data_IF_523345457873
#
_entry.id   IF_523345457873
#
_cell.length_a   1.000
_cell.length_b   1.000
_cell.length_c   1.000
_cell.angle_alpha   90.00
_cell.angle_beta   90.00
_cell.angle_gamma   90.00
#
_symmetry.space_group_name_H-M   'P 1'
#
loop_
_entity.id
_entity.type
_entity.pdbx_description
1 polymer ?
#
# COMPACT_ATOMS: atom_id res chain seq x y z
N UNK A 1 -20.78 -37.99 -16.68
CA UNK A 1 -20.69 -36.93 -15.55
C UNK A 1 -20.55 -36.95 -14.79
N UNK A 2 -20.73 -37.80 -13.68
CA UNK A 2 -20.64 -37.46 -11.61
C UNK A 2 -18.87 -38.11 -12.07
N UNK A 3 -18.24 -38.43 -12.55
CA UNK A 3 -17.14 -38.99 -12.61
C UNK A 3 -15.96 -37.43 -13.16
N UNK A 4 -16.35 -37.22 -14.08
CA UNK A 4 -16.17 -36.01 -14.54
C UNK A 4 -15.67 -34.75 -13.72
N UNK A 5 -17.17 -34.05 -13.16
CA UNK A 5 -17.31 -33.61 -12.22
C UNK A 5 -16.41 -33.69 -10.68
N UNK A 6 -16.37 -34.96 -10.37
CA UNK A 6 -15.68 -35.53 -9.30
C UNK A 6 -14.31 -35.21 -9.94
N UNK A 7 -13.51 -35.26 -10.68
CA UNK A 7 -12.04 -35.14 -10.97
C UNK A 7 -11.99 -33.84 -11.00
N UNK A 8 -12.78 -32.96 -11.86
CA UNK A 8 -12.92 -31.65 -11.85
C UNK A 8 -12.66 -30.49 -10.46
N UNK A 9 -13.63 -31.24 -9.23
CA UNK A 9 -13.18 -30.73 -7.94
C UNK A 9 -12.29 -30.76 -7.50
N UNK A 10 -11.40 -32.12 -7.55
CA UNK A 10 -10.20 -32.70 -6.73
C UNK A 10 -9.38 -31.57 -7.78
N UNK A 11 -9.23 -31.31 -8.87
CA UNK A 11 -8.20 -30.55 -9.87
C UNK A 11 -8.18 -29.35 -9.20
N UNK A 12 -9.82 -28.20 -9.15
CA UNK A 12 -9.83 -27.09 -8.29
C UNK A 12 -9.77 -27.09 -7.09
N UNK A 13 -9.65 -28.01 -6.24
CA UNK A 13 -9.58 -28.19 -4.54
C UNK A 13 -8.06 -28.38 -4.54
N UNK A 14 -7.40 -29.03 -5.61
CA UNK A 14 -5.11 -29.00 -5.72
C UNK A 14 -4.99 -27.91 -6.16
N UNK A 15 -5.66 -26.83 -6.69
CA UNK A 15 -4.96 -26.23 -7.40
C UNK A 15 -5.54 -24.62 -6.93
N UNK A 16 -6.58 -24.72 -5.97
CA UNK A 16 -7.29 -23.56 -5.47
C UNK A 16 -6.45 -22.11 -5.22
N UNK A 17 -4.94 -22.32 -4.85
CA UNK A 17 -4.37 -21.26 -4.37
C UNK A 17 -3.67 -20.44 -5.43
N UNK A 18 -3.44 -21.20 -6.39
CA UNK A 18 -2.66 -20.68 -7.86
C UNK A 18 -3.73 -20.13 -9.26
N UNK A 19 -4.93 -20.84 -8.53
CA UNK A 19 -6.20 -20.37 -9.34
C UNK A 19 -6.43 -18.71 -8.76
N UNK A 20 -6.57 -18.72 -7.46
CA UNK A 20 -6.65 -17.54 -7.11
C UNK A 20 -6.28 -16.11 -7.01
N UNK A 21 -4.80 -17.21 -7.34
CA UNK A 21 -3.59 -15.72 -7.53
C UNK A 21 -3.76 -15.37 -8.80
N UNK A 22 -3.99 -16.08 -9.97
CA UNK A 22 -4.22 -15.77 -10.84
C UNK A 22 -5.26 -15.04 -11.41
N UNK A 23 -6.51 -15.34 -10.79
CA UNK A 23 -7.60 -14.38 -10.85
C UNK A 23 -6.86 -12.99 -10.16
N UNK A 24 -6.71 -13.17 -9.07
CA UNK A 24 -6.32 -11.86 -8.24
C UNK A 24 -5.53 -10.80 -9.62
N UNK A 25 -4.77 -11.22 -9.91
CA UNK A 25 -3.25 -11.05 -11.03
C UNK A 25 -4.52 -10.06 -12.23
N UNK A 26 -5.13 -10.60 -13.08
CA UNK A 26 -6.09 -10.48 -13.61
C UNK A 26 -7.14 -9.72 -13.61
N UNK A 27 -7.50 -9.52 -12.40
CA UNK A 27 -8.54 -8.42 -12.17
C UNK A 27 -7.71 -7.38 -11.94
N UNK A 28 -6.85 -7.48 -10.85
CA UNK A 28 -6.24 -6.26 -10.91
C UNK A 28 -5.00 -5.87 -12.31
N UNK A 29 -5.01 -6.36 -13.07
CA UNK A 29 -4.44 -6.02 -13.93
C UNK A 29 -5.37 -5.14 -15.09
N UNK A 30 -7.04 -5.86 -15.02
CA UNK A 30 -7.56 -5.19 -15.57
C UNK A 30 -7.66 -3.95 -14.78
N UNK A 31 -8.31 -3.41 -13.34
CA UNK A 31 -8.69 -2.11 -13.43
C UNK A 31 -7.07 -0.88 -13.42
N UNK A 32 -5.86 -1.94 -13.20
CA UNK A 32 -4.43 -0.60 -14.19
C UNK A 32 -5.35 -0.23 -15.49
N UNK A 33 -5.23 -0.88 -16.58
CA UNK A 33 -5.33 -1.17 -17.65
C UNK A 33 -6.63 0.44 -17.99
N UNK A 34 -7.50 0.01 -17.11
CA UNK A 34 -8.28 1.18 -17.13
C UNK A 34 -8.06 2.42 -16.06
N UNK A 35 -7.17 2.36 -15.39
CA UNK A 35 -6.22 3.64 -14.91
C UNK A 35 -6.05 4.59 -16.02
N UNK A 36 -6.22 5.73 -15.84
CA UNK A 36 -5.47 7.19 -17.01
C UNK A 36 -4.42 7.35 -16.24
N UNK A 37 -3.36 8.29 -16.60
CA UNK A 37 -2.60 9.49 -16.57
C UNK A 37 -3.55 10.64 -15.47
N UNK A 38 -2.89 10.88 -14.42
CA UNK A 38 -3.90 12.07 -13.70
C UNK A 38 -2.70 13.04 -12.25
N UNK A 39 -3.18 14.06 -12.18
CA UNK A 39 -2.79 14.94 -11.60
C UNK A 39 -1.32 14.79 -12.01
N UNK A 40 -0.50 14.24 -10.23
CA UNK A 40 0.95 14.78 -10.22
C UNK A 40 1.96 13.56 -11.38
N UNK A 41 1.49 12.87 -12.02
CA UNK A 41 1.96 12.11 -13.29
C UNK A 41 2.44 13.17 -14.07
N UNK A 42 1.52 14.15 -14.67
CA UNK A 42 1.87 15.42 -15.72
C UNK A 42 3.19 16.71 -15.36
N UNK A 43 3.15 16.01 -13.47
CA UNK A 43 4.63 17.17 -13.34
C UNK A 43 5.81 15.91 -13.15
N UNK A 44 5.20 14.60 -13.13
CA UNK A 44 7.00 13.51 -13.16
C UNK A 44 7.23 13.30 -14.56
N UNK A 45 6.68 13.25 -16.41
CA UNK A 45 6.53 13.33 -16.98
C UNK A 45 8.28 13.88 -17.58
N UNK A 46 8.59 13.62 -18.42
CA UNK A 46 9.40 14.34 -19.47
C UNK A 46 10.94 14.33 -18.79
N UNK A 47 10.97 12.98 -18.44
CA UNK A 47 12.48 12.67 -18.03
C UNK A 47 13.16 12.06 -19.25
N UNK A 48 13.82 12.75 -19.74
CA UNK A 48 14.55 12.77 -21.09
C UNK A 48 15.99 12.01 -21.04
N UNK A 49 16.61 11.18 -20.23
CA UNK A 49 17.96 10.23 -19.46
C UNK A 49 17.60 10.29 -17.95
N UNK A 50 18.00 8.80 -18.02
CA UNK A 50 18.47 8.45 -16.70
C UNK A 50 19.56 9.33 -15.98
N UNK A 51 20.29 10.54 -16.60
CA UNK A 51 20.83 11.46 -15.38
C UNK A 51 20.25 12.52 -15.44
N UNK A 52 19.20 13.01 -16.17
CA UNK A 52 18.06 14.35 -16.06
C UNK A 52 17.17 13.54 -15.29
N UNK A 53 16.65 12.21 -15.39
CA UNK A 53 15.38 12.03 -14.05
C UNK A 53 16.14 12.19 -12.87
N UNK A 54 17.96 11.72 -12.67
CA UNK A 54 18.57 11.38 -11.30
C UNK A 54 18.76 12.73 -10.87
N UNK A 55 18.88 14.26 -11.65
CA UNK A 55 19.13 15.47 -11.50
C UNK A 55 17.96 15.99 -10.61
N UNK A 56 16.84 16.00 -11.70
CA UNK A 56 15.53 16.29 -11.02
C UNK A 56 14.66 15.82 -9.97
N UNK A 57 15.54 14.51 -9.39
CA UNK A 57 14.90 13.77 -8.46
C UNK A 57 16.12 14.25 -7.11
N UNK A 58 16.75 15.02 -7.45
CA UNK A 58 17.56 15.54 -6.39
C UNK A 58 17.34 16.87 -6.32
N UNK A 59 16.72 17.49 -6.91
CA UNK A 59 16.05 19.25 -7.03
C UNK A 59 15.06 18.94 -6.22
N UNK A 60 14.02 17.82 -6.34
CA UNK A 60 13.18 17.67 -5.50
C UNK A 60 13.48 16.74 -4.09
N UNK A 61 14.09 16.38 -3.81
CA UNK A 61 15.00 16.00 -2.74
C UNK A 61 15.52 17.08 -1.76
N UNK A 62 16.09 18.18 -2.74
CA UNK A 62 16.65 19.69 -2.17
C UNK A 62 15.10 20.70 -2.24
N UNK A 63 14.38 20.57 -2.30
CA UNK A 63 13.61 21.82 -2.59
C UNK A 63 12.05 21.47 -2.02
N UNK A 64 11.45 19.76 -2.12
CA UNK A 64 10.30 19.36 -2.14
C UNK A 64 10.16 18.37 -0.73
N UNK A 65 10.38 17.64 -0.57
CA UNK A 65 10.44 16.28 0.32
C UNK A 65 11.59 15.44 0.26
N UNK A 66 11.37 14.37 0.78
CA UNK A 66 12.29 13.12 0.95
C UNK A 66 12.21 11.79 0.54
N UNK A 67 10.83 11.72 0.03
CA UNK A 67 10.31 10.54 -0.91
C UNK A 67 11.24 10.07 -2.09
N UNK A 68 12.28 10.14 -2.18
CA UNK A 68 13.05 9.81 -3.66
C UNK A 68 13.25 8.73 -4.27
N UNK A 69 12.59 7.59 -3.03
CA UNK A 69 12.55 6.04 -3.93
C UNK A 69 11.24 6.43 -4.97
N UNK A 70 10.15 6.48 -4.38
CA UNK A 70 8.93 6.88 -5.13
C UNK A 70 9.11 7.20 -5.97
N UNK A 71 9.44 9.11 -5.92
CA UNK A 71 9.29 9.99 -7.19
C UNK A 71 10.50 9.57 -8.33
N UNK A 72 11.50 8.55 -8.08
CA UNK A 72 12.51 7.95 -9.23
C UNK A 72 11.70 7.04 -9.57
N UNK A 73 11.17 6.49 -9.33
CA UNK A 73 10.60 5.18 -9.80
C UNK A 73 9.14 5.52 -10.61
N UNK A 74 8.71 6.39 -10.20
CA UNK A 74 7.55 7.11 -10.94
C UNK A 74 7.90 7.95 -12.15
N UNK A 75 9.33 8.43 -11.77
CA UNK A 75 9.55 8.97 -13.34
C UNK A 75 10.24 8.26 -14.22
N UNK A 76 10.90 7.33 -13.60
CA UNK A 76 11.32 6.39 -14.91
C UNK A 76 10.28 5.44 -15.47
N UNK A 77 8.90 5.01 -14.66
CA UNK A 77 8.07 4.62 -14.95
C UNK A 77 7.22 5.50 -16.19
N UNK A 78 7.20 6.77 -15.81
CA UNK A 78 6.09 7.70 -16.93
C UNK A 78 6.91 8.04 -18.07
N UNK A 79 8.46 8.00 -17.87
CA UNK A 79 9.26 7.91 -19.20
C UNK A 79 8.95 6.23 -20.24
N UNK A 80 8.38 5.09 -19.98
CA UNK A 80 7.76 4.20 -20.17
C UNK A 80 6.40 4.23 -21.20
N UNK A 81 6.16 3.29 -21.66
CA UNK A 81 4.50 2.92 -22.23
C UNK A 81 3.75 2.08 -20.62
N UNK A 82 2.56 2.72 -20.52
CA UNK A 82 2.02 2.76 -19.53
C UNK A 82 1.88 1.03 -19.67
N UNK A 83 1.61 0.34 -20.45
CA UNK A 83 1.60 -0.89 -20.11
C UNK A 83 2.38 -1.63 -19.26
N UNK A 84 3.93 -1.40 -19.82
CA UNK A 84 4.74 -2.28 -19.26
C UNK A 84 4.73 -1.66 -17.27
N UNK A 85 4.49 -0.94 -16.95
CA UNK A 85 4.06 0.07 -15.53
C UNK A 85 2.86 -1.13 -15.08
N UNK A 86 1.73 -1.23 -16.17
CA UNK A 86 0.69 -2.17 -15.40
C UNK A 86 0.85 -3.34 -15.15
N UNK A 87 1.83 -3.89 -16.43
CA UNK A 87 1.89 -5.59 -15.58
C UNK A 87 2.79 -5.51 -14.52
N UNK A 88 3.95 -4.06 -15.00
CA UNK A 88 4.81 -4.58 -13.38
C UNK A 88 4.10 -4.45 -12.11
N UNK A 89 3.23 -2.96 -12.26
CA UNK A 89 2.18 -2.59 -10.55
C UNK A 89 1.46 -3.61 -10.27
N UNK A 90 0.62 -4.60 -11.43
CA UNK A 90 -0.17 -5.87 -11.04
C UNK A 90 1.04 -6.92 -10.41
N UNK A 91 2.11 -7.43 -10.33
CA UNK A 91 3.21 -8.15 -9.90
C UNK A 91 3.75 -7.93 -8.84
N UNK A 92 3.67 -6.37 -8.39
CA UNK A 92 4.33 -5.59 -7.20
C UNK A 92 2.58 -6.16 -6.11
N UNK A 93 1.58 -5.50 -6.62
CA UNK A 93 0.89 -5.64 -6.10
C UNK A 93 0.10 -7.66 -5.88
N UNK A 94 0.10 -8.65 -6.94
CA UNK A 94 0.46 -9.89 -6.04
C UNK A 94 1.85 -10.31 -5.22
N UNK A 95 2.97 -9.62 -5.36
CA UNK A 95 3.61 -10.02 -4.16
C UNK A 95 3.54 -9.00 -2.89
N UNK A 96 3.00 -8.39 -3.20
CA UNK A 96 2.81 -7.61 -2.13
C UNK A 96 1.26 -8.95 -1.38
N UNK A 97 0.21 -9.60 -1.85
CA UNK A 97 -0.52 -9.94 -1.66
C UNK A 97 0.14 -11.52 -0.59
N UNK A 98 1.12 -11.72 -1.87
CA UNK A 98 2.02 -13.27 -1.18
C UNK A 98 2.82 -13.06 -0.54
N UNK A 99 3.64 -11.98 -0.42
CA UNK A 99 4.11 -11.47 0.76
C UNK A 99 3.48 -11.72 2.51
N UNK A 100 2.37 -11.33 2.61
CA UNK A 100 1.39 -10.70 3.94
C UNK A 100 1.12 -12.69 3.91
N UNK A 101 0.49 -13.09 2.71
CA UNK A 101 0.84 -14.93 3.01
C UNK A 101 1.74 -15.56 3.65
N UNK A 102 2.89 -15.14 3.22
CA UNK A 102 4.07 -15.92 3.52
C UNK A 102 4.02 -14.95 5.10
N UNK A 103 4.43 -13.94 5.29
CA UNK A 103 3.73 -13.74 6.82
C UNK A 103 3.48 -14.73 7.86
N UNK A 104 2.05 -15.22 7.57
CA UNK A 104 1.01 -15.78 7.87
C UNK A 104 1.09 -17.17 7.94
N UNK A 105 1.65 -18.03 6.86
CA UNK A 105 2.42 -19.78 6.41
C UNK A 105 3.51 -19.44 6.75
N UNK A 106 4.45 -19.42 6.06
CA UNK A 106 5.45 -19.64 6.11
C UNK A 106 6.07 -19.93 4.73
N UNK A 107 7.23 -20.50 4.60
CA UNK A 107 7.65 -21.20 3.64
C UNK A 107 7.61 -22.67 2.95
N UNK A 108 7.30 -23.60 4.36
CA UNK A 108 6.99 -24.63 4.42
C UNK A 108 5.58 -24.84 4.51
N UNK A 109 4.86 -26.03 3.91
CA UNK A 109 3.79 -25.95 3.60
C UNK A 109 3.63 -27.04 4.46
N UNK A 110 3.99 -27.41 5.82
CA UNK A 110 3.80 -28.54 6.51
C UNK A 110 2.96 -28.60 7.49
N UNK A 111 2.52 -27.25 7.88
CA UNK A 111 1.19 -27.49 8.55
C UNK A 111 0.25 -26.99 8.45
N UNK A 112 -0.28 -26.38 7.46
CA UNK A 112 -1.40 -26.14 7.01
C UNK A 112 -1.92 -26.69 5.74
N UNK A 113 -3.21 -27.53 5.98
CA UNK A 113 -4.12 -27.78 4.66
C UNK A 113 -4.35 -26.86 3.88
N UNK A 114 -4.27 -27.86 2.57
CA UNK A 114 -4.58 -26.77 1.26
C UNK A 114 -5.83 -25.75 1.34
N UNK A 115 -6.87 -26.55 1.90
CA UNK A 115 -8.20 -25.15 1.98
C UNK A 115 -7.55 -24.25 3.11
N UNK A 116 -6.82 -24.10 4.39
CA UNK A 116 -6.76 -22.64 4.87
C UNK A 116 -5.54 -22.22 4.14
N UNK A 117 -4.57 -22.33 3.32
CA UNK A 117 -3.37 -22.00 2.55
C UNK A 117 -4.73 -21.11 1.64
N UNK A 118 -5.51 -21.59 0.74
CA UNK A 118 -6.41 -20.98 0.31
C UNK A 118 -7.37 -19.55 0.42
N UNK A 119 -7.84 -20.13 1.47
CA UNK A 119 -8.71 -19.18 2.14
C UNK A 119 -8.17 -18.04 2.91
N UNK A 120 -6.66 -18.43 3.28
CA UNK A 120 -5.83 -17.60 3.48
C UNK A 120 -5.28 -16.31 2.52
N UNK A 121 -4.98 -16.87 1.59
CA UNK A 121 -4.76 -16.14 -0.01
C UNK A 121 -5.53 -15.11 -0.22
N UNK A 122 -7.22 -15.91 -0.60
CA UNK A 122 -8.37 -15.02 -0.65
C UNK A 122 -8.87 -13.66 0.59
N UNK A 123 -8.40 -14.34 1.44
CA UNK A 123 -9.06 -13.05 2.65
C UNK A 123 -7.69 -11.82 2.43
N UNK A 124 -6.63 -12.05 1.85
CA UNK A 124 -5.91 -10.95 1.63
C UNK A 124 -6.38 -10.08 0.64
N UNK A 125 -6.41 -10.31 -0.53
CA UNK A 125 -6.69 -9.10 -1.63
C UNK A 125 -7.96 -8.38 -1.35
N UNK A 126 -9.28 -9.59 -0.60
CA UNK A 126 -10.41 -9.35 -0.50
C UNK A 126 -10.28 -8.21 0.47
N UNK A 127 -9.72 -8.24 1.57
CA UNK A 127 -9.11 -7.39 2.80
C UNK A 127 -8.66 -5.93 2.26
N UNK A 128 -7.33 -6.05 1.15
CA UNK A 128 -7.06 -4.99 0.59
C UNK A 128 -8.10 -3.96 0.34
N UNK A 129 -8.72 -5.01 -0.68
CA UNK A 129 -10.15 -4.34 -1.45
C UNK A 129 -10.89 -3.32 -0.89
N UNK A 130 -11.28 -4.32 0.21
CA UNK A 130 -12.69 -3.63 1.01
C UNK A 130 -11.99 -2.74 1.92
N UNK A 131 -11.17 -2.52 3.05
CA UNK A 131 -10.66 -1.95 3.84
C UNK A 131 -9.65 -0.79 3.70
N UNK A 132 -8.93 -0.63 2.34
CA UNK A 132 -8.19 0.78 1.84
C UNK A 132 -8.97 1.36 1.51
N UNK A 133 -8.60 2.64 2.32
CA UNK A 133 -9.59 3.84 2.13
C UNK A 133 -10.02 4.56 0.74
N UNK A 134 -8.78 4.50 0.04
CA UNK A 134 -8.39 5.15 -1.84
C UNK A 134 -7.70 4.41 -2.15
N UNK A 135 -8.02 3.36 -2.43
CA UNK A 135 -7.24 2.14 -3.12
C UNK A 135 -7.17 2.35 -4.56
N UNK A 136 -7.47 3.35 -5.74
CA UNK A 136 -7.36 3.94 -6.58
C UNK A 136 -6.04 4.99 -6.76
N UNK A 137 -6.33 5.66 -5.20
CA UNK A 137 -4.92 6.16 -5.34
C UNK A 137 -3.30 5.40 -5.16
N UNK A 138 -3.64 4.71 -3.95
CA UNK A 138 -3.03 3.99 -3.19
C UNK A 138 -2.03 3.05 -4.23
N UNK A 139 -3.17 2.16 -5.15
CA UNK A 139 -2.60 1.09 -5.46
C UNK A 139 -2.43 1.16 -7.39
N UNK A 140 -3.31 2.05 -8.19
CA UNK A 140 -3.33 2.25 -9.30
C UNK A 140 -2.92 3.28 -9.87
N UNK A 141 -3.17 4.69 -9.30
CA UNK A 141 -2.48 6.12 -9.34
C UNK A 141 -1.39 6.00 -9.77
N UNK A 142 -0.37 5.88 -10.67
CA UNK A 142 1.23 5.55 -11.24
C UNK A 142 1.83 6.19 -9.62
N UNK A 143 2.06 7.59 -9.44
CA UNK A 143 2.55 8.64 -8.71
C UNK A 143 2.01 7.77 -6.82
N UNK A 144 1.19 7.92 -6.87
CA UNK A 144 0.28 7.34 -5.79
C UNK A 144 0.79 6.10 -5.42
N UNK A 145 0.96 5.20 -6.43
CA UNK A 145 1.23 3.45 -5.91
C UNK A 145 2.33 3.31 -5.70
N UNK A 146 3.58 4.03 -6.57
CA UNK A 146 5.12 4.13 -6.12
C UNK A 146 5.05 4.97 -4.75
N UNK A 147 4.44 5.43 -4.44
CA UNK A 147 4.81 6.15 -2.92
C UNK A 147 4.13 5.18 -1.68
N UNK A 148 2.97 4.33 -2.02
CA UNK A 148 2.37 4.23 -0.57
C UNK A 148 2.60 2.89 -0.83
N UNK A 149 1.71 1.93 -2.56
CA UNK A 149 1.73 -0.02 -2.33
C UNK A 149 3.40 0.02 -2.23
N UNK A 150 4.16 0.48 -3.40
CA UNK A 150 5.09 0.05 -3.28
C UNK A 150 6.13 0.09 -2.37
N UNK A 151 6.33 1.33 -1.58
CA UNK A 151 6.99 1.37 -0.34
C UNK A 151 6.30 0.32 1.02
N UNK A 152 5.16 0.24 0.65
CA UNK A 152 4.15 -0.71 1.64
C UNK A 152 5.21 -2.33 0.95
N UNK A 153 5.07 -2.63 -0.35
CA UNK A 153 6.22 -3.60 -0.27
C UNK A 153 7.21 -4.10 0.14
N UNK A 154 8.15 -3.07 -0.14
CA UNK A 154 9.57 -2.66 0.23
C UNK A 154 9.45 -2.64 2.01
N UNK A 155 8.38 -2.42 2.76
CA UNK A 155 9.00 -2.92 4.08
C UNK A 155 8.31 -4.15 4.00
N UNK A 156 7.31 -4.75 4.08
CA UNK A 156 6.52 -6.13 4.13
C UNK A 156 7.71 -6.98 3.84
N UNK A 157 8.36 -7.15 2.35
CA UNK A 157 9.37 -7.47 2.31
C UNK A 157 10.87 -7.97 2.89
N UNK A 158 10.92 -6.74 3.62
CA UNK A 158 11.94 -6.74 5.18
C UNK A 158 11.49 -7.24 5.37
N UNK A 159 10.54 -7.68 6.43
CA UNK A 159 9.56 -8.12 7.49
C UNK A 159 9.89 -9.07 7.32
N UNK A 160 9.92 -9.76 6.23
CA UNK A 160 9.67 -11.27 6.29
C UNK A 160 10.72 -12.42 6.85
N UNK A 161 12.05 -12.08 6.62
CA UNK A 161 12.72 -12.58 7.01
C UNK A 161 12.39 -12.78 8.59
N UNK A 162 12.18 -11.72 9.29
CA UNK A 162 11.78 -11.80 11.16
C UNK A 162 10.63 -11.90 11.24
N UNK A 163 9.49 -12.18 10.19
CA UNK A 163 8.06 -13.15 10.58
C UNK A 163 8.38 -14.66 10.15
N UNK A 164 9.28 -14.66 9.27
CA UNK A 164 9.94 -16.68 9.16
C UNK A 164 10.45 -17.07 10.26
N UNK A 165 11.69 -16.29 11.08
CA UNK A 165 12.41 -16.95 12.05
C UNK A 165 11.96 -17.15 13.36
N UNK A 166 11.16 -16.01 13.66
CA UNK A 166 10.29 -15.89 14.83
C UNK A 166 8.96 -16.74 15.32
N UNK A 167 7.99 -16.57 13.83
CA UNK A 167 6.69 -17.25 13.87
C UNK A 167 6.71 -18.80 13.28
N UNK A 168 7.83 -19.10 12.65
CA UNK A 168 7.86 -20.02 11.66
C UNK A 168 9.21 -20.73 11.95
N UNK A 169 10.21 -20.20 12.79
CA UNK A 169 11.10 -21.09 12.61
C UNK A 169 12.07 -21.21 12.25
N UNK A 170 12.56 -20.47 11.25
CA UNK A 170 12.82 -20.52 9.31
C UNK A 170 14.37 -19.51 9.41
N UNK A 171 15.18 -19.48 9.55
CA UNK A 171 16.16 -18.99 9.25
C UNK A 171 16.56 -18.77 7.69
N UNK A 172 16.18 -17.44 6.93
CA UNK A 172 16.67 -17.14 5.70
C UNK A 172 17.77 -16.45 5.47
N UNK A 173 18.44 -15.86 5.75
CA UNK A 173 19.50 -14.77 6.39
C UNK A 173 20.74 -15.55 6.62
N UNK A 174 21.35 -16.97 6.31
CA UNK A 174 22.43 -17.45 7.16
C UNK A 174 23.08 -17.33 6.40
N UNK A 175 23.71 -16.50 5.25
CA UNK A 175 24.71 -16.41 4.15
C UNK A 175 25.25 -14.83 4.17
N UNK A 176 26.08 -14.07 4.13
CA UNK A 176 26.65 -13.02 3.75
C UNK A 176 26.00 -12.27 2.74
N UNK A 177 26.37 -12.93 1.55
CA UNK A 177 25.24 -12.57 0.38
C UNK A 177 24.09 -12.71 0.38
N UNK A 178 23.39 -13.20 1.59
CA UNK A 178 22.22 -12.72 1.83
C UNK A 178 21.77 -11.35 2.35
N UNK A 179 22.71 -11.10 3.24
CA UNK A 179 22.64 -10.41 3.79
C UNK A 179 22.43 -8.52 2.62
N UNK A 180 23.64 -8.79 1.82
CA UNK A 180 23.76 -7.49 1.29
C UNK A 180 22.57 -7.03 1.12
N UNK A 181 22.08 -7.53 -0.22
CA UNK A 181 20.08 -7.38 -0.67
C UNK A 181 19.18 -6.92 0.66
N UNK A 182 19.32 -7.79 1.58
CA UNK A 182 18.48 -7.59 2.72
C UNK A 182 18.91 -5.74 3.41
N UNK A 183 20.09 -5.72 3.62
CA UNK A 183 20.61 -4.23 4.06
C UNK A 183 20.19 -3.42 2.84
N UNK A 184 20.54 -3.07 1.07
CA UNK A 184 19.71 -2.20 0.49
C UNK A 184 18.39 -2.18 0.49
N UNK A 185 17.50 -3.47 0.40
CA UNK A 185 16.28 -3.07 0.80
C UNK A 185 15.78 -2.49 2.41
N UNK A 186 16.38 -2.53 3.02
CA UNK A 186 16.33 -1.79 4.46
C UNK A 186 16.21 -0.51 4.48
N UNK A 187 17.17 -0.24 3.75
CA UNK A 187 17.88 1.55 3.00
C UNK A 187 16.18 2.48 2.50
N UNK A 188 16.02 0.91 1.23
CA UNK A 188 15.14 1.51 0.49
C UNK A 188 14.04 1.40 1.37
N UNK A 189 13.21 0.40 2.11
CA UNK A 189 12.32 0.75 2.69
C UNK A 189 12.22 1.47 4.34
N UNK A 190 13.43 2.09 4.42
CA UNK A 190 13.84 3.27 5.62
C UNK A 190 13.52 4.49 4.74
N UNK A 191 13.93 4.89 3.66
CA UNK A 191 13.66 5.86 2.72
C UNK A 191 11.88 5.83 2.04
N UNK A 192 11.03 4.63 2.17
CA UNK A 192 9.81 5.14 1.73
C UNK A 192 8.27 5.91 2.41
N UNK A 193 8.50 5.63 3.92
CA UNK A 193 7.11 6.55 4.00
C UNK A 193 7.16 6.99 5.31
N UNK A 194 6.57 7.90 5.87
CA UNK A 194 7.36 8.38 7.10
C UNK A 194 6.89 7.88 8.44
N UNK A 195 5.45 7.59 8.49
CA UNK A 195 4.99 6.75 9.47
C UNK A 195 4.83 5.48 9.18
N UNK A 196 4.51 4.33 8.20
CA UNK A 196 4.81 3.66 7.59
C UNK A 196 6.42 2.75 8.39
N UNK A 197 7.22 3.47 7.53
CA UNK A 197 8.87 2.76 8.07
C UNK A 197 9.01 3.34 9.11
N UNK A 198 8.09 4.28 9.73
CA UNK A 198 8.73 4.45 11.34
C UNK A 198 7.82 3.21 12.38
N UNK A 199 6.76 2.84 12.34
CA UNK A 199 6.20 1.36 12.33
C UNK A 199 7.06 -0.08 12.06
N UNK A 200 7.63 0.28 10.72
CA UNK A 200 8.96 -0.23 10.39
C UNK A 200 9.65 -0.81 11.31
N UNK A 201 10.15 0.39 11.67
CA UNK A 201 11.35 0.57 12.73
C UNK A 201 10.31 0.01 14.62
N UNK A 202 10.04 0.37 14.48
CA UNK A 202 9.26 -0.18 15.78
C UNK A 202 8.63 -1.70 16.26
N UNK A 203 8.47 -2.26 14.48
CA UNK A 203 8.58 -3.95 14.63
C UNK A 203 9.80 -4.21 14.74
N UNK A 204 10.58 -4.15 14.36
CA UNK A 204 12.07 -4.47 14.45
C UNK A 204 12.31 -4.32 15.45
N UNK A 205 12.41 -3.13 16.72
CA UNK A 205 12.71 -2.97 17.68
C UNK A 205 11.77 -4.00 18.31
N UNK A 206 10.40 -4.36 18.19
CA UNK A 206 9.58 -5.07 19.13
C UNK A 206 10.41 -6.64 18.94
N UNK A 207 10.61 -7.30 17.76
CA UNK A 207 11.01 -8.14 17.79
C UNK A 207 12.72 -8.84 18.19
N UNK A 208 13.07 -8.00 18.30
CA UNK A 208 14.52 -7.57 19.10
C UNK A 208 14.24 -7.78 20.59
N UNK A 209 13.16 -6.58 21.19
CA UNK A 209 13.26 -7.01 22.75
C UNK A 209 12.34 -7.92 23.04
N UNK A 210 11.65 -8.72 22.27
CA UNK A 210 10.96 -10.24 22.23
C UNK A 210 12.06 -10.98 22.45
N UNK A 211 12.93 -11.19 21.39
CA UNK A 211 14.25 -12.22 21.53
C UNK A 211 15.07 -12.44 22.73
N UNK A 212 14.86 -10.96 23.43
CA UNK A 212 16.38 -10.43 24.97
C UNK A 212 15.30 -11.18 26.08
N UNK A 213 13.80 -10.95 25.91
CA UNK A 213 13.17 -11.49 27.41
C UNK A 213 12.81 -13.37 26.80
N UNK A 214 12.65 -13.59 26.09
CA UNK A 214 12.71 -14.94 25.63
C UNK A 214 14.30 -16.17 25.42
N UNK A 215 15.26 -14.77 25.20
CA UNK A 215 16.62 -16.01 25.53
C UNK A 215 16.53 -16.37 23.64
N UNK A 216 15.82 -15.80 23.02
CA UNK A 216 16.05 -16.10 21.64
C UNK A 216 16.97 -15.84 20.98
N UNK A 217 17.90 -16.12 20.12
CA UNK A 217 19.48 -16.50 19.53
C UNK A 217 19.01 -15.12 18.64
N UNK A 218 19.36 -13.76 18.58
CA UNK A 218 19.82 -12.70 18.06
C UNK A 218 20.60 -12.95 16.69
N UNK A 219 20.36 -12.79 15.26
CA UNK A 219 21.49 -12.74 14.34
C UNK A 219 22.02 -11.44 13.82
N UNK A 220 22.87 -11.58 13.21
CA UNK A 220 23.76 -10.07 12.66
C UNK A 220 22.99 -9.36 11.89
N UNK A 221 22.48 -10.24 11.03
CA UNK A 221 21.73 -9.31 9.36
C UNK A 221 19.95 -8.35 10.32
N UNK A 222 19.75 -9.07 11.58
CA UNK A 222 18.50 -8.09 12.69
C UNK A 222 18.96 -6.80 12.86
N UNK A 223 20.50 -6.44 13.30
CA UNK A 223 20.98 -5.34 13.50
C UNK A 223 21.64 -4.81 11.90
N UNK A 224 22.01 -5.78 11.12
CA UNK A 224 22.36 -4.60 10.24
C UNK A 224 21.00 -3.86 8.89
N UNK A 225 20.10 -5.10 8.99
CA UNK A 225 18.95 -4.79 8.05
C UNK A 225 18.53 -3.34 9.67
N UNK A 226 18.48 -3.43 10.55
CA UNK A 226 17.84 -2.03 11.68
C UNK A 226 18.66 -0.78 11.27
N UNK A 227 19.86 -0.88 11.18
CA UNK A 227 21.04 0.21 10.63
C UNK A 227 20.37 0.64 9.21
N UNK A 228 20.38 -0.14 8.51
CA UNK A 228 20.25 0.14 7.22
C UNK A 228 18.39 1.06 6.96
N UNK A 229 17.59 0.39 7.95
CA UNK A 229 16.40 1.15 8.00
C UNK A 229 16.70 2.56 8.20
N UNK A 230 17.46 2.64 9.93
CA UNK A 230 17.61 3.89 10.18
C UNK A 230 18.32 4.96 9.11
N UNK A 231 19.18 4.29 8.61
CA UNK A 231 19.75 5.40 7.92
C UNK A 231 18.77 5.68 6.64
N UNK A 232 17.85 4.83 6.24
CA UNK A 232 16.91 5.11 4.91
C UNK A 232 15.81 6.33 5.49
N UNK A 233 15.53 5.86 6.58
CA UNK A 233 14.63 6.65 7.33
C UNK A 233 14.62 8.09 7.64
N UNK A 234 16.31 8.15 7.91
CA UNK A 234 17.33 9.67 8.28
C UNK A 234 17.42 9.91 6.88
N UNK A 235 17.17 9.52 5.96
CA UNK A 235 17.54 10.15 4.78
C UNK A 235 15.73 10.72 4.31
N UNK A 236 14.85 9.87 4.14
CA UNK A 236 13.77 11.04 4.51
C UNK A 236 13.23 12.13 4.96
N UNK A 237 13.48 11.94 6.25
CA UNK A 237 13.09 12.78 8.02
C UNK A 237 13.67 14.07 7.62
N UNK A 238 15.29 14.35 7.29
CA UNK A 238 15.90 14.72 6.88
C UNK A 238 16.12 15.65 5.62
N UNK A 239 15.52 15.59 4.71
CA UNK A 239 15.85 16.06 3.45
C UNK A 239 15.66 17.59 3.49
N UNK A 240 16.07 18.06 3.19
CA UNK A 240 16.20 19.56 3.02
C UNK A 240 15.15 20.02 2.24
N UNK A 241 14.64 19.91 1.58
CA UNK A 241 13.51 19.72 1.01
C UNK A 241 11.99 19.88 2.39
N UNK A 242 11.89 19.23 2.71
CA UNK A 242 10.86 19.80 3.95
C UNK A 242 10.99 21.16 4.44
N UNK A 243 12.09 21.77 4.69
CA UNK A 243 12.64 23.40 5.55
C UNK A 243 12.08 24.01 4.34
N UNK A 244 12.42 23.80 3.56
CA UNK A 244 12.35 24.90 1.70
C UNK A 244 11.02 24.97 1.44
N UNK A 245 9.98 23.58 1.53
CA UNK A 245 8.66 23.81 1.30
C UNK A 245 8.04 24.10 2.50
N UNK A 246 8.11 23.98 3.48
CA UNK A 246 7.82 24.74 4.64
C UNK A 246 7.77 26.58 4.81
N UNK A 247 9.10 26.68 4.28
CA UNK A 247 9.22 28.01 3.89
C UNK A 247 8.92 29.18 2.59
N UNK A 248 8.10 28.18 1.53
CA UNK A 248 7.52 28.39 0.85
C UNK A 248 5.85 29.07 1.53
N UNK A 249 5.43 30.48 1.11
CA UNK A 249 4.65 31.31 1.36
C UNK A 249 3.16 30.33 0.77
N UNK A 250 3.43 30.26 -0.62
CA UNK A 250 2.23 29.14 -0.96
C UNK A 250 1.56 28.39 -0.27
N UNK A 251 2.94 27.24 0.09
CA UNK A 251 2.81 25.92 0.16
C UNK A 251 2.40 26.05 2.66
N UNK A 252 2.84 27.55 2.73
CA UNK A 252 2.64 27.52 4.70
C UNK A 252 1.37 27.93 4.55
N UNK A 253 0.83 29.27 3.34
CA UNK A 253 -0.43 29.36 3.97
C UNK A 253 -1.22 28.11 3.51
N UNK A 254 -1.30 27.63 3.16
CA UNK A 254 -2.03 26.11 2.86
C UNK A 254 -2.14 24.69 3.78
N UNK A 255 -1.30 24.99 4.68
CA UNK A 255 -0.56 24.20 5.95
C UNK A 255 -0.43 24.36 7.41
N UNK A 256 0.42 26.25 7.48
CA UNK A 256 0.12 26.14 8.52
C UNK A 256 -1.52 26.90 9.19
N UNK A 257 -1.78 26.12 10.56
CA UNK A 257 -2.93 26.24 11.20
C UNK A 257 -2.50 27.63 12.14
N UNK A 258 -2.88 29.06 12.47
CA UNK A 258 -2.64 29.85 13.22
C UNK A 258 -3.79 29.57 14.57
N UNK A 259 -4.24 28.45 14.62
CA UNK A 259 -5.25 28.08 15.83
C UNK A 259 -4.34 27.46 17.08
N UNK A 260 -4.69 27.55 18.45
CA UNK A 260 -3.81 26.72 19.48
C UNK A 260 -2.94 25.29 19.13
N UNK A 261 -1.78 25.49 19.18
CA UNK A 261 -1.32 23.91 18.81
C UNK A 261 -2.23 22.72 19.39
N UNK A 262 -2.03 22.88 20.64
CA UNK A 262 -2.98 22.23 21.37
C UNK A 262 -3.97 21.54 21.06
N UNK A 263 -5.56 22.09 20.38
CA UNK A 263 -6.36 21.75 19.57
C UNK A 263 -5.99 21.48 18.19
N UNK A 264 -4.88 21.72 17.56
CA UNK A 264 -4.71 21.19 16.40
C UNK A 264 -4.45 19.77 16.74
N UNK A 265 -3.30 19.58 17.88
CA UNK A 265 -2.71 18.10 18.18
C UNK A 265 -4.25 17.28 18.84
N UNK A 266 -5.09 17.77 19.42
CA UNK A 266 -6.25 17.21 19.97
C UNK A 266 -7.06 16.45 18.73
N UNK A 267 -7.80 17.58 17.81
CA UNK A 267 -8.56 17.44 17.04
C UNK A 267 -7.81 16.34 15.68
N UNK A 268 -6.49 16.53 15.32
CA UNK A 268 -5.08 15.37 15.23
C UNK A 268 -5.66 14.02 15.61
N UNK A 269 -5.55 14.10 16.64
CA UNK A 269 -5.71 12.64 17.32
C UNK A 269 -6.92 12.20 17.20
N UNK A 270 -8.14 12.84 17.69
CA UNK A 270 -9.98 12.47 17.24
C UNK A 270 -9.93 11.87 15.94
N UNK A 271 -9.52 13.02 14.95
CA UNK A 271 -9.52 12.31 13.16
C UNK A 271 -8.69 11.03 13.59
N UNK A 272 -7.45 10.77 13.99
CA UNK A 272 -6.71 9.62 13.67
C UNK A 272 -7.70 8.39 14.66
N UNK A 273 -7.89 9.06 15.61
CA UNK A 273 -8.71 7.65 16.43
C UNK A 273 -10.18 7.50 15.70
N UNK A 274 -10.89 8.51 14.97
CA UNK A 274 -12.02 7.66 13.80
C UNK A 274 -11.62 7.20 13.21
N UNK A 275 -10.59 7.12 12.64
CA UNK A 275 -9.94 6.84 11.51
C UNK A 275 -9.93 4.79 11.98
N UNK A 276 -9.87 5.05 12.80
CA UNK A 276 -9.21 3.60 13.15
C UNK A 276 -10.73 2.53 13.25
N UNK A 277 -11.39 3.50 14.81
CA UNK A 277 -12.60 3.24 14.78
C UNK A 277 -13.93 3.10 13.69
N UNK A 278 -13.72 3.90 12.82
CA UNK A 278 -14.84 3.27 11.76
C UNK A 278 -14.37 3.33 10.65
N UNK A 279 -13.54 3.02 10.22
CA UNK A 279 -12.49 2.45 8.45
C UNK A 279 -11.82 1.11 8.89
N UNK A 280 -11.20 1.31 9.84
CA UNK A 280 -10.62 -0.27 10.20
C UNK A 280 -11.24 -1.28 11.26
N UNK A 281 -12.67 -1.01 12.15
CA UNK A 281 -13.24 -0.99 13.03
C UNK A 281 -13.12 -2.52 12.65
N UNK A 282 -13.41 -3.69 11.68
CA UNK A 282 -13.56 -4.58 11.33
C UNK A 282 -12.25 -5.42 11.65
N UNK A 283 -11.15 -4.67 10.88
CA UNK A 283 -10.13 -5.07 11.24
C UNK A 283 -9.74 -5.31 12.54
N UNK A 284 -9.62 -4.41 13.18
CA UNK A 284 -9.31 -3.85 14.70
C UNK A 284 -10.27 -5.39 15.68
N UNK A 285 -11.64 -5.53 15.47
CA UNK A 285 -12.39 -6.35 16.33
C UNK A 285 -12.22 -7.95 15.35
N UNK A 286 -11.55 -8.05 14.58
CA UNK A 286 -11.34 -9.42 13.91
C UNK A 286 -9.93 -9.66 14.70
N UNK A 287 -9.16 -9.12 14.60
CA UNK A 287 -7.72 -9.43 15.43
C UNK A 287 -7.87 -9.45 16.73
N UNK A 288 -8.73 -8.02 17.11
CA UNK A 288 -9.22 -9.19 18.56
C UNK A 288 -9.45 -9.96 19.23
N UNK A 289 -10.70 -10.62 18.35
CA UNK A 289 -11.13 -12.05 18.12
C UNK A 289 -10.03 -12.63 18.02
N UNK A 290 -9.17 -13.00 17.46
CA UNK A 290 -8.53 -14.08 17.26
C UNK A 290 -6.77 -14.01 18.15
N UNK A 291 -6.37 -12.70 18.77
CA UNK A 291 -5.80 -12.92 19.79
C UNK A 291 -6.31 -13.43 21.52
N UNK A 292 -7.59 -13.16 21.00
CA UNK A 292 -9.04 -13.89 22.33
C UNK A 292 -8.58 -15.37 22.20
N UNK A 293 -9.15 -15.62 21.04
CA UNK A 293 -9.35 -16.96 20.96
C UNK A 293 -7.87 -18.08 20.97
N UNK A 294 -6.55 -17.48 20.53
CA UNK A 294 -5.44 -18.00 20.79
C UNK A 294 -5.04 -18.16 22.38
N UNK A 295 -5.39 -17.03 23.01
CA UNK A 295 -5.19 -17.24 24.72
C UNK A 295 -6.16 -18.41 25.10
N UNK A 296 -7.10 -18.83 24.79
CA UNK A 296 -8.06 -19.69 24.94
C UNK A 296 -7.14 -20.54 24.20
N UNK A 297 -7.21 -20.70 23.19
CA UNK A 297 -6.63 -22.08 22.60
C UNK A 297 -5.20 -22.45 22.75
N UNK A 298 -4.39 -21.59 23.83
CA UNK A 298 -3.36 -21.86 24.51
C UNK A 298 -2.20 -21.96 23.30
N UNK A 299 -2.23 -21.13 22.74
CA UNK A 299 -1.13 -21.03 21.40
C UNK A 299 0.24 -20.80 21.36
N UNK A 300 1.08 -21.15 20.70
CA UNK A 300 2.39 -20.44 21.27
C UNK A 300 2.85 -19.29 21.00
N UNK A 301 3.71 -18.39 22.46
CA UNK A 301 3.27 -16.98 22.57
C UNK A 301 4.00 -16.14 21.26
N UNK A 302 4.84 -16.59 20.45
CA UNK A 302 5.39 -16.26 19.71
C UNK A 302 4.47 -15.68 18.36
N UNK A 303 2.95 -16.25 18.04
CA UNK A 303 2.17 -15.76 17.50
C UNK A 303 1.39 -15.05 17.75
N UNK A 304 0.68 -15.02 19.13
CA UNK A 304 -0.22 -14.33 19.94
C UNK A 304 0.79 -12.73 20.20
N UNK A 305 2.18 -12.63 20.28
CA UNK A 305 2.77 -11.29 20.34
C UNK A 305 3.08 -10.79 18.91
N UNK A 306 3.11 -11.71 17.54
CA UNK A 306 2.88 -11.17 16.40
C UNK A 306 1.79 -10.44 15.99
N UNK A 307 0.90 -11.36 16.36
CA UNK A 307 -0.30 -10.17 16.16
C UNK A 307 -0.43 -8.87 16.72
N UNK A 308 -0.20 -9.03 18.05
CA UNK A 308 0.15 -8.05 19.52
C UNK A 308 0.81 -6.76 18.63
N UNK A 309 1.90 -7.03 17.58
CA UNK A 309 3.35 -6.53 17.33
C UNK A 309 3.09 -5.72 16.50
N UNK A 310 1.95 -6.64 15.35
CA UNK A 310 1.50 -6.18 13.91
C UNK A 310 0.04 -4.88 13.82
N UNK A 311 -0.22 -4.89 15.17
CA UNK A 311 -1.88 -4.72 15.35
C UNK A 311 -1.17 -3.30 15.98
N UNK A 312 -0.22 -3.24 17.05
CA UNK A 312 0.11 -1.85 17.33
C UNK A 312 1.19 -1.07 16.89
N UNK A 313 2.00 -1.58 15.89
CA UNK A 313 2.28 -1.11 14.89
C UNK A 313 1.83 -0.34 13.63
N UNK A 314 0.10 -0.69 13.28
CA UNK A 314 -0.69 -0.27 13.08
C UNK A 314 -1.24 1.34 14.00
N UNK A 315 -1.53 0.93 14.84
CA UNK A 315 -1.88 1.71 15.57
C UNK A 315 -1.12 3.44 15.99
N UNK A 316 0.25 2.54 16.06
CA UNK A 316 1.77 3.79 15.81
C UNK A 316 1.72 4.23 14.83
N UNK A 317 1.59 3.79 13.50
CA UNK A 317 1.49 4.00 12.06
C UNK A 317 0.22 5.14 11.69
N UNK A 318 -0.57 5.45 12.61
CA UNK A 318 -2.05 6.24 12.47
C UNK A 318 -1.19 7.65 13.14
N UNK A 319 -1.21 6.86 14.39
CA UNK A 319 -0.89 8.33 15.39
C UNK A 319 0.10 8.78 15.08
N UNK A 320 1.47 8.36 14.79
CA UNK A 320 2.45 8.81 14.10
C UNK A 320 2.27 10.41 13.02
N UNK A 321 0.86 10.43 12.34
CA UNK A 321 0.51 11.13 11.38
C UNK A 321 0.02 12.65 12.31
N UNK A 322 -0.57 12.16 13.55
CA UNK A 322 -0.24 13.69 14.36
C UNK A 322 0.78 14.78 14.44
N UNK A 323 1.76 13.96 14.05
CA UNK A 323 3.19 14.66 13.75
C UNK A 323 3.35 15.64 12.58
N UNK A 324 2.47 14.67 11.59
CA UNK A 324 2.30 15.46 10.32
C UNK A 324 2.22 17.07 10.33
N UNK A 325 3.08 17.96 9.56
CA UNK A 325 2.85 19.19 9.43
C UNK A 325 1.52 19.86 8.76
N UNK A 326 1.28 19.06 8.12
CA UNK A 326 0.05 19.08 6.79
C UNK A 326 -1.43 18.59 6.91
N UNK A 327 -1.99 18.60 6.10
CA UNK A 327 -3.20 17.79 5.96
C UNK A 327 -2.67 16.57 5.63
N UNK A 328 -3.70 15.73 6.31
CA UNK A 328 -3.72 14.58 6.31
C UNK A 328 -4.67 14.33 5.34
N UNK A 329 -4.14 13.26 4.25
CA UNK A 329 -4.88 12.61 2.88
C UNK A 329 -4.82 11.22 3.16
N UNK A 330 -6.32 10.29 2.54
CA UNK A 330 -6.85 9.36 2.68
C UNK A 330 -5.27 8.23 2.61
N UNK A 331 -4.67 8.54 1.63
CA UNK A 331 -3.65 7.54 1.19
C UNK A 331 -2.70 7.37 1.94
N UNK A 332 -2.39 8.14 2.81
CA UNK A 332 -1.40 7.78 3.89
C UNK A 332 -1.71 6.61 5.00
N UNK A 333 -2.78 6.19 5.07
CA UNK A 333 -3.26 5.50 6.37
C UNK A 333 -3.36 4.05 5.44
N UNK A 334 -2.60 4.06 4.40
CA UNK A 334 -2.62 2.85 3.36
C UNK A 334 -1.58 1.56 4.48
N UNK A 335 -0.57 1.81 4.92
CA UNK A 335 -0.07 0.75 5.78
C UNK A 335 -0.44 0.37 6.81
N UNK A 336 -1.48 1.43 7.60
CA UNK A 336 -2.11 1.22 8.68
C UNK A 336 -3.38 -0.73 8.59
N UNK A 337 -3.48 -0.28 6.93
CA UNK A 337 -4.42 -1.37 6.65
C UNK A 337 -3.80 -2.40 6.42
N UNK A 338 -2.72 -2.32 5.73
CA UNK A 338 -1.75 -3.70 5.71
C UNK A 338 -1.15 -4.07 6.80
N UNK A 339 -0.64 -3.54 7.64
CA UNK A 339 -0.53 -4.19 8.50
C UNK A 339 -1.60 -4.97 9.87
N UNK A 340 -2.98 -4.31 9.54
CA UNK A 340 -4.06 -5.19 10.83
C UNK A 340 -4.43 -6.29 9.53
N UNK A 341 -4.09 -5.74 8.23
CA UNK A 341 -4.29 -7.49 7.36
C UNK A 341 -3.06 -8.70 7.82
N UNK A 342 -1.65 -8.19 7.56
CA UNK A 342 -1.14 -8.77 7.80
C UNK A 342 -1.59 -9.91 9.51
N UNK A 343 -1.76 -8.75 10.59
CA UNK A 343 -1.45 -9.46 12.03
C UNK A 343 -3.54 -10.46 11.98
N UNK A 344 -4.42 -9.96 11.15
CA UNK A 344 -5.78 -10.66 11.15
C UNK A 344 -5.20 -12.14 10.47
N UNK A 345 -4.07 -12.14 9.24
CA UNK A 345 -4.22 -13.08 8.38
C UNK A 345 -2.85 -14.23 8.90
N UNK A 346 -2.36 -13.70 9.76
CA UNK A 346 -1.52 -14.88 11.26
C UNK A 346 -2.56 -15.46 12.36
N UNK A 347 -3.56 -14.42 12.31
CA UNK A 347 -4.77 -15.18 13.42
C UNK A 347 -5.57 -16.21 12.75
N UNK A 348 -5.73 -15.85 11.63
CA UNK A 348 -6.45 -16.84 10.40
C UNK A 348 -5.98 -18.15 10.59
N UNK A 349 -4.52 -18.04 10.11
CA UNK A 349 -4.37 -19.18 9.78
C UNK A 349 -3.11 -19.97 11.50
N UNK A 350 -3.16 -19.89 12.25
CA UNK A 350 -2.94 -19.92 13.70
C UNK A 350 -4.52 -20.01 14.37
N UNK A 351 -5.41 -20.11 14.30
CA UNK A 351 -6.14 -20.91 14.71
C UNK A 351 -6.72 -22.25 14.16
N UNK A 352 -6.76 -23.06 15.54
CA UNK A 352 -7.17 -24.65 15.31
C UNK A 352 -8.79 -24.79 15.27
N UNK A 353 -9.42 -24.87 14.02
CA UNK A 353 -10.71 -24.77 13.65
C UNK A 353 -11.15 -26.24 14.28
N UNK A 354 -11.04 -26.80 15.27
CA UNK A 354 -11.34 -28.32 15.77
C UNK A 354 -12.85 -28.32 15.94
N UNK A 355 -13.39 -27.15 16.65
CA UNK A 355 -14.88 -26.78 16.69
C UNK A 355 -15.97 -26.69 15.26
N UNK A 356 -16.85 -27.48 15.52
CA UNK A 356 -17.83 -26.95 14.10
C UNK A 356 -18.19 -25.51 14.48
N UNK A 357 -18.25 -25.05 14.72
CA UNK A 357 -18.84 -22.85 15.11
C UNK A 357 -17.85 -22.59 14.44
N UNK A 358 -16.48 -22.95 14.64
CA UNK A 358 -15.46 -21.93 14.17
C UNK A 358 -15.37 -22.29 13.01
N UNK A 359 -15.82 -23.44 12.12
CA UNK A 359 -15.57 -23.64 10.82
C UNK A 359 -16.54 -22.92 10.15
N UNK A 360 -18.23 -23.14 10.78
CA UNK A 360 -19.28 -22.43 10.46
C UNK A 360 -18.88 -20.84 10.62
N UNK A 361 -18.18 -19.91 11.71
CA UNK A 361 -17.63 -18.27 11.71
C UNK A 361 -16.83 -18.29 10.47
N UNK A 362 -16.07 -19.33 10.43
CA UNK A 362 -14.65 -18.65 8.98
C UNK A 362 -15.54 -18.69 7.77
N UNK A 363 -16.30 -19.71 7.43
CA UNK A 363 -16.82 -20.00 6.29
C UNK A 363 -17.70 -18.57 6.21
N UNK A 364 -18.75 -18.78 7.06
CA UNK A 364 -19.69 -17.45 6.98
C UNK A 364 -18.95 -16.50 6.88
N UNK A 365 -18.03 -15.89 7.64
CA UNK A 365 -17.03 -14.66 7.61
C UNK A 365 -16.51 -14.31 6.18
N UNK A 366 -15.99 -16.00 5.78
CA UNK A 366 -15.46 -15.44 3.97
C UNK A 366 -16.08 -15.49 3.01
N UNK A 367 -17.28 -15.49 3.10
CA UNK A 367 -18.68 -15.41 2.34
C UNK A 367 -18.99 -14.52 2.56
N UNK A 368 -19.36 -13.67 3.40
CA UNK A 368 -19.63 -12.45 3.31
C UNK A 368 -18.63 -11.25 2.99
N UNK A 369 -17.27 -11.50 3.05
CA UNK A 369 -16.34 -10.87 2.74
C UNK A 369 -16.30 -11.11 1.37
N UNK A 370 -16.55 -12.30 0.36
CA UNK A 370 -16.34 -12.63 -0.93
C UNK A 370 -17.40 -11.80 -1.71
N UNK A 371 -18.85 -12.00 -0.98
CA UNK A 371 -20.05 -11.54 -1.59
C UNK A 371 -19.80 -9.73 -1.74
N UNK A 372 -19.33 -9.10 -0.59
CA UNK A 372 -19.32 -7.62 -0.28
C UNK A 372 -17.86 -7.06 -1.23
N UNK A 373 -16.82 -7.54 -1.35
CA UNK A 373 -15.74 -7.46 -2.28
C UNK A 373 -16.04 -7.62 -3.58
N UNK A 374 -17.27 -9.12 -4.41
CA UNK A 374 -17.61 -8.67 -5.33
C UNK A 374 -18.46 -7.87 -5.40
N UNK A 375 -19.11 -7.46 -4.40
CA UNK A 375 -20.25 -6.14 -5.02
C UNK A 375 -19.49 -4.88 -5.31
N UNK A 376 -18.84 -4.50 -4.39
CA UNK A 376 -17.70 -2.95 -4.51
C UNK A 376 -16.99 -3.44 -5.93
N UNK A 377 -16.75 -4.63 -6.08
CA UNK A 377 -15.63 -4.97 -7.52
C UNK A 377 -16.65 -4.43 -8.61
N UNK A 378 -18.32 -5.17 -8.90
CA UNK A 378 -18.39 -4.65 -10.18
C UNK A 378 -18.86 -2.89 -9.76
N UNK A 379 -19.48 -2.25 -8.76
CA UNK A 379 -19.52 -0.85 -8.70
C UNK A 379 -17.83 -0.08 -9.21
N UNK A 380 -16.49 -0.81 -8.36
CA UNK A 380 -15.39 -0.14 -8.44
C UNK A 380 -15.14 -0.37 -10.17
N UNK A 381 -15.35 -1.13 -10.98
CA UNK A 381 -15.18 -1.42 -12.48
C UNK A 381 -16.02 -0.43 -13.24
N UNK A 382 -16.83 -0.58 -12.93
CA UNK A 382 -18.27 0.25 -13.41
C UNK A 382 -17.55 2.10 -13.48
N UNK A 383 -17.14 2.31 -12.29
CA UNK A 383 -17.04 4.05 -12.07
C UNK A 383 -15.46 3.91 -13.10
N UNK A 384 -14.66 2.78 -12.50
CA UNK A 384 -13.18 2.94 -13.28
C UNK A 384 -13.42 3.01 -14.64
N UNK A 385 -13.97 2.27 -15.35
CA UNK A 385 -14.37 2.57 -17.06
C UNK A 385 -14.83 3.62 -17.34
N UNK A 386 -15.57 4.27 -16.55
CA UNK A 386 -16.79 5.27 -17.21
C UNK A 386 -15.13 6.48 -16.83
N UNK A 387 -15.12 6.92 -15.70
CA UNK A 387 -13.28 7.40 -15.95
C UNK A 387 -12.47 7.43 -16.67
N UNK A 388 -12.41 6.54 -16.93
CA UNK A 388 -10.81 5.74 -18.07
C UNK A 388 -11.63 6.55 -18.96
N UNK A 389 -13.09 6.43 -19.30
CA UNK A 389 -13.59 7.04 -20.78
C UNK A 389 -12.92 8.51 -20.88
N UNK A 390 -13.89 9.14 -19.94
CA UNK A 390 -14.52 10.40 -19.49
C UNK A 390 -13.07 11.26 -19.91
N UNK A 391 -11.58 10.57 -19.03
CA UNK A 391 -10.41 11.08 -19.37
C UNK A 391 -9.71 10.88 -20.82
N UNK A 392 -10.25 10.01 -20.95
CA UNK A 392 -9.34 9.83 -22.71
C UNK A 392 -9.96 10.56 -23.41
N UNK A 393 -11.34 10.97 -23.27
CA UNK A 393 -11.98 11.77 -24.30
C UNK A 393 -11.63 12.98 -24.29
N UNK A 394 -11.16 13.89 -22.80
CA UNK A 394 -10.51 14.79 -22.68
C UNK A 394 -9.11 14.80 -23.20
N UNK A 395 -8.37 14.24 -23.41
CA UNK A 395 -7.02 13.78 -23.80
C UNK A 395 -7.05 13.71 -25.34
N UNK A 396 -7.94 13.10 -26.10
CA UNK A 396 -8.06 12.89 -27.43
C UNK A 396 -8.35 14.56 -28.32
N UNK A 397 -9.76 14.93 -27.05
CA UNK A 397 -10.12 16.49 -27.76
C UNK A 397 -8.44 17.47 -27.14
N UNK A 398 -7.44 17.87 -26.43
CA UNK A 398 -6.99 18.26 -25.98
C UNK A 398 -5.72 18.00 -27.71
N UNK A 399 -5.49 17.26 -27.58
CA UNK A 399 -4.40 16.34 -28.91
C UNK A 399 -4.99 16.69 -30.54
N UNK A 400 -6.28 16.84 -30.36
CA UNK A 400 -7.00 17.37 -31.58
C UNK A 400 -6.85 18.85 -31.70
N UNK A 401 -7.08 19.64 -30.50
CA UNK A 401 -6.84 21.12 -31.01
C UNK A 401 -5.39 21.53 -31.01
N UNK A 402 -4.72 20.89 -30.00
CA UNK A 402 -3.42 21.21 -30.20
C UNK A 402 -2.98 20.92 -31.47
N UNK A 403 -3.45 19.83 -32.58
CA UNK A 403 -2.89 19.57 -34.04
C UNK A 403 -3.54 20.36 -34.81
N UNK A 404 -4.83 21.54 -34.13
CA UNK A 404 -4.83 22.32 -35.46
C UNK A 404 -3.94 23.77 -34.72
N UNK A 405 -3.11 23.58 -33.95
CA UNK A 405 -2.52 24.48 -33.43
C UNK A 405 -3.11 25.54 -32.64
N UNK A 406 -4.00 24.92 -31.96
CA UNK A 406 -4.45 25.67 -30.80
C UNK A 406 -3.24 26.54 -29.28
N UNK A 407 -2.96 27.41 -29.22
CA UNK A 407 -2.09 27.83 -28.19
C UNK A 407 -2.73 27.37 -26.57
N UNK A 408 -4.36 27.92 -26.52
CA UNK A 408 -5.00 27.47 -24.99
C UNK A 408 -6.23 26.67 -25.42
N UNK A 409 -6.20 26.03 -24.46
CA UNK A 409 -7.55 25.25 -24.83
C UNK A 409 -8.38 24.85 -23.26
N UNK A 410 -9.74 25.48 -23.82
CA UNK A 410 -10.80 25.01 -22.47
C UNK A 410 -11.34 23.62 -22.59
N UNK A 411 -11.20 23.12 -21.69
CA UNK A 411 -11.57 21.49 -21.74
C UNK A 411 -12.78 21.36 -20.60
N UNK A 412 -13.58 20.34 -20.79
CA UNK A 412 -14.79 20.08 -19.89
C UNK A 412 -14.40 19.63 -18.50
N UNK A 413 -15.21 19.64 -17.43
CA UNK A 413 -14.98 18.74 -16.36
C UNK A 413 -15.01 17.07 -16.67
N UNK A 414 -14.27 16.29 -15.51
CA UNK A 414 -14.28 14.63 -15.99
C UNK A 414 -15.93 14.58 -15.83
N UNK A 415 -17.00 14.07 -16.78
CA UNK A 415 -18.29 14.03 -16.41
C UNK A 415 -18.85 12.66 -16.64
N UNK A 416 -19.51 11.88 -15.46
CA UNK A 416 -19.41 12.07 -14.54
C UNK A 416 -18.37 11.99 -13.71
N UNK A 417 -18.52 12.25 -12.12
CA UNK A 417 -17.47 13.01 -11.61
C UNK A 417 -17.23 11.07 -10.77
N UNK A 418 -15.96 10.92 -10.71
CA UNK A 418 -15.37 9.38 -9.86
C UNK A 418 -16.46 9.37 -8.49
N UNK A 419 -16.93 8.66 -8.56
CA UNK A 419 -17.68 8.11 -7.44
C UNK A 419 -17.43 7.22 -6.15
N UNK A 420 -16.33 6.30 -6.37
CA UNK A 420 -15.84 5.22 -5.20
C UNK A 420 -14.48 5.63 -5.58
N UNK A 421 -13.82 4.93 -4.42
CA UNK A 421 -12.40 4.66 -3.97
C UNK A 421 -11.71 4.16 -4.49
N UNK A 422 -12.20 3.31 -5.79
CA UNK A 422 -11.49 2.76 -6.58
C UNK A 422 -11.20 3.40 -8.14
N UNK A 423 -11.56 4.23 -8.04
CA UNK A 423 -10.86 4.79 -9.29
C UNK A 423 -9.61 5.62 -8.86
N UNK A 424 -8.80 5.92 -9.43
CA UNK A 424 -7.59 6.67 -9.11
C UNK A 424 -7.68 8.41 -8.82
N UNK A 425 -8.82 8.71 -9.56
CA UNK A 425 -9.51 9.95 -9.57
C UNK A 425 -10.03 10.74 -8.38
N UNK A 426 -10.97 9.75 -7.98
CA UNK A 426 -11.58 9.62 -6.77
C UNK A 426 -11.07 10.63 -5.59
N UNK A 427 -11.35 11.69 -5.31
CA UNK A 427 -11.54 13.00 -4.44
C UNK A 427 -9.84 13.15 -4.74
N UNK A 428 -9.48 13.56 -5.92
CA UNK A 428 -8.10 13.56 -6.14
C UNK A 428 -8.68 14.77 -7.44
N UNK A 429 -7.60 15.85 -6.96
CA UNK A 429 -7.69 17.00 -7.58
C UNK A 429 -7.86 16.93 -9.36
N UNK A 430 -8.78 17.38 -9.93
CA UNK A 430 -8.82 17.51 -11.06
C UNK A 430 -8.03 18.89 -12.00
N UNK A 431 -8.31 19.44 -12.88
CA UNK A 431 -8.14 20.95 -13.83
C UNK A 431 -9.18 21.78 -13.43
N UNK A 432 -8.52 23.00 -12.73
CA UNK A 432 -9.32 23.85 -12.47
C UNK A 432 -9.61 25.39 -13.49
N UNK A 433 -10.72 25.51 -12.42
CA UNK A 433 -11.22 26.96 -13.26
C UNK A 433 -10.08 28.27 -13.75
N UNK A 434 -9.41 27.65 -12.62
CA UNK A 434 -8.20 29.03 -12.52
C UNK A 434 -7.00 28.49 -13.62
N UNK A 435 -6.81 29.45 -14.88
CA UNK A 435 -5.40 28.79 -15.54
C UNK A 435 -3.85 28.39 -14.89
N UNK A 436 -4.14 29.53 -13.89
CA UNK A 436 -2.63 29.61 -12.75
C UNK A 436 -2.96 28.81 -11.90
N UNK A 437 -3.89 27.60 -11.65
CA UNK A 437 -4.17 26.23 -10.89
C UNK A 437 -2.97 25.57 -11.22
N UNK A 438 -2.34 24.51 -10.39
CA UNK A 438 -0.91 24.25 -10.35
C UNK A 438 -1.20 22.83 -11.39
N UNK A 439 -2.78 22.55 -11.59
CA UNK A 439 -2.23 20.69 -11.96
C UNK A 439 -2.81 21.65 -14.03
N UNK A 440 -3.63 22.77 -14.00
CA UNK A 440 -3.86 23.01 -15.10
C UNK A 440 -2.28 23.77 -15.38
N UNK A 441 -1.25 24.23 -15.03
CA UNK A 441 0.04 24.50 -15.31
C UNK A 441 0.54 22.49 -15.85
N UNK A 442 0.78 22.16 -15.17
CA UNK A 442 1.22 21.24 -15.57
C UNK A 442 1.02 20.24 -16.50
N UNK A 443 -0.36 19.98 -16.69
CA UNK A 443 -1.11 19.64 -17.68
C UNK A 443 -0.93 20.28 -19.12
N UNK A 444 -0.66 22.03 -19.06
CA UNK A 444 -0.47 22.65 -19.93
C UNK A 444 0.36 22.45 -20.35
N UNK A 445 2.07 22.63 -19.72
CA UNK A 445 3.57 21.91 -20.01
C UNK A 445 3.29 20.81 -20.62
N UNK A 446 2.59 20.02 -20.58
CA UNK A 446 2.99 18.41 -21.18
C UNK A 446 2.42 18.76 -22.54
N UNK A 447 1.25 18.99 -22.43
CA UNK A 447 0.88 19.48 -24.02
C UNK A 447 1.45 20.69 -24.65
N UNK A 448 1.96 21.31 -24.51
CA UNK A 448 3.19 22.05 -24.81
C UNK A 448 1.97 23.56 -25.33
N UNK A 449 0.59 23.83 -24.66
CA UNK A 449 -0.10 24.85 -24.45
C UNK A 449 0.18 26.38 -23.23
N UNK A 450 0.08 27.38 -23.87
CA UNK A 450 0.08 28.41 -22.92
C UNK A 450 -0.76 28.55 -21.69
N UNK A 451 -2.01 27.92 -21.90
CA UNK A 451 -2.73 27.72 -20.79
C UNK A 451 -3.91 26.83 -21.25
#
# INVERSE_FOLDING_TARGET
MKKKWQQLSIFLLGHSFMILFIITGLVFLGFNLFTPYVADDYTYMGGKSLLDMLHKEYMQYMNMNGRSVAHFLARVFLSQNKILFDVINTGMFLWLTYCIYLHANGTKHTRVSKNISALTYLFIPCSIWLFVDVIGQTCLWLVGTCNYMWGAVWIITLLLPYSLYFIHGQNTCQHWYQQIPLILLAVVAGWSSENTSGALIMIMLGWIVYALFTKTKLKAWMFESLIGTLIGYALLIFSPGHSVRMNDPQYAMSVVDDRNPLLIIAERFANATKFLFTKQIVLILLLAFFIILHIYQKKAKELIYSEILFGLAAFACEYALILSPGRQTDRVTFGVTILLVIACSIGLVGTAYDRKELHFVRSAGMTVLLLFTFYQGVNGAYDVVTSYKAATDRVNYVETQVAKGAKQVVVPYITPEPATKYSAQYMLCDLSEFPTFWTNRVFAEHYKLDS
#
